data_IF_470497565225
#
_entry.id   IF_470497565225
#
_cell.length_a   1.000
_cell.length_b   1.000
_cell.length_c   1.000
_cell.angle_alpha   90.00
_cell.angle_beta   90.00
_cell.angle_gamma   90.00
#
_symmetry.space_group_name_H-M   'P 1'
#
loop_
_entity.id
_entity.type
_entity.pdbx_description
1 polymer ?
#
# COMPACT_ATOMS: atom_id res chain seq x y z
N UNK A 1 -21.33 18.59 -47.77
CA UNK A 1 -20.21 19.22 -46.96
C UNK A 1 -20.37 18.54 -45.86
N UNK A 2 -19.64 17.73 -45.40
CA UNK A 2 -20.08 16.53 -43.82
C UNK A 2 -18.89 16.96 -42.94
N UNK A 3 -19.16 18.16 -41.78
CA UNK A 3 -18.44 18.22 -40.69
C UNK A 3 -18.07 16.92 -40.24
N UNK A 4 -16.90 16.65 -40.24
CA UNK A 4 -15.98 15.57 -38.97
C UNK A 4 -16.32 16.04 -37.59
N UNK A 5 -16.70 15.48 -36.75
CA UNK A 5 -16.72 16.05 -35.41
C UNK A 5 -15.73 15.84 -34.61
N UNK A 6 -14.85 16.05 -34.54
CA UNK A 6 -13.65 16.10 -33.69
C UNK A 6 -13.46 15.45 -32.52
N UNK A 7 -12.58 14.25 -32.13
CA UNK A 7 -13.21 13.89 -30.74
C UNK A 7 -12.75 15.18 -29.60
N UNK A 8 -13.85 15.09 -28.73
CA UNK A 8 -13.52 16.22 -27.44
C UNK A 8 -12.38 15.76 -26.85
N UNK A 9 -11.97 16.93 -26.39
CA UNK A 9 -11.36 17.44 -25.03
C UNK A 9 -12.35 17.42 -24.08
N UNK A 10 -12.14 16.62 -23.26
CA UNK A 10 -12.96 16.92 -21.93
C UNK A 10 -12.71 17.97 -21.29
N UNK A 11 -12.99 18.78 -21.06
CA UNK A 11 -13.56 19.84 -21.09
C UNK A 11 -12.71 20.19 -19.78
N UNK A 12 -12.06 20.75 -19.03
CA UNK A 12 -11.48 20.67 -18.02
C UNK A 12 -12.59 22.15 -16.75
N UNK A 13 -13.43 22.75 -17.31
CA UNK A 13 -14.23 23.45 -16.93
C UNK A 13 -15.60 22.74 -16.09
N UNK A 14 -15.24 21.73 -16.31
CA UNK A 14 -16.69 20.68 -15.73
C UNK A 14 -16.63 20.13 -14.24
N UNK A 15 -15.56 19.90 -14.06
CA UNK A 15 -15.41 19.60 -12.35
C UNK A 15 -15.83 20.27 -11.55
N UNK A 16 -15.89 21.92 -11.54
CA UNK A 16 -16.37 23.25 -10.64
C UNK A 16 -17.95 23.31 -10.64
N UNK A 17 -18.55 22.72 -11.14
CA UNK A 17 -20.26 23.43 -11.50
C UNK A 17 -21.40 22.55 -11.10
N UNK A 18 -21.17 21.01 -11.08
CA UNK A 18 -22.36 20.01 -10.40
C UNK A 18 -20.99 18.81 -9.21
N UNK A 19 -21.67 18.72 -8.32
CA UNK A 19 -20.91 17.10 -7.50
C UNK A 19 -21.45 15.96 -8.77
N UNK A 20 -20.34 15.88 -9.89
CA UNK A 20 -20.55 14.40 -9.94
C UNK A 20 -20.63 13.54 -9.16
N UNK A 21 -21.43 12.67 -9.41
CA UNK A 21 -21.26 11.13 -7.77
C UNK A 21 -20.74 10.22 -8.91
N UNK A 22 -19.25 9.20 -8.14
CA UNK A 22 -18.51 8.69 -8.20
C UNK A 22 -19.26 7.15 -9.22
N UNK A 23 -20.60 7.58 -9.40
CA UNK A 23 -20.78 6.10 -10.10
C UNK A 23 -20.82 6.79 -11.97
N UNK A 24 -20.59 8.12 -12.06
CA UNK A 24 -20.57 8.45 -13.48
C UNK A 24 -19.28 7.99 -14.15
N UNK A 25 -18.51 7.68 -12.68
CA UNK A 25 -17.08 6.95 -13.10
C UNK A 25 -17.22 5.80 -13.39
N UNK A 26 -17.48 5.14 -12.53
CA UNK A 26 -17.58 3.75 -12.09
C UNK A 26 -19.01 3.33 -12.74
N UNK A 27 -19.00 2.52 -13.79
CA UNK A 27 -20.15 2.25 -14.15
C UNK A 27 -20.51 0.61 -13.38
N UNK A 28 -22.42 0.50 -13.25
CA UNK A 28 -22.40 -0.54 -12.30
C UNK A 28 -22.40 -1.73 -12.65
N UNK A 29 -21.77 -2.09 -14.37
CA UNK A 29 -21.61 -3.18 -15.12
C UNK A 29 -20.25 -3.31 -14.29
N UNK A 30 -18.88 -2.35 -13.81
CA UNK A 30 -17.56 -2.49 -13.09
C UNK A 30 -18.17 -2.62 -12.05
N UNK A 31 -19.05 -2.51 -11.21
CA UNK A 31 -19.01 -2.72 -9.77
C UNK A 31 -19.68 -4.32 -9.67
N UNK A 32 -20.54 -4.78 -10.48
CA UNK A 32 -21.04 -5.97 -10.57
C UNK A 32 -19.57 -7.13 -10.86
N UNK A 33 -18.45 -6.79 -12.17
CA UNK A 33 -17.42 -7.36 -12.25
C UNK A 33 -16.77 -7.15 -10.59
N UNK A 34 -16.41 -6.54 -10.11
CA UNK A 34 -15.56 -6.36 -8.83
C UNK A 34 -16.57 -7.39 -8.03
N UNK A 35 -17.23 -7.49 -7.81
CA UNK A 35 -18.74 -8.36 -7.00
C UNK A 35 -18.69 -9.82 -7.41
N UNK A 36 -18.19 -9.91 -8.85
CA UNK A 36 -17.88 -11.52 -8.95
C UNK A 36 -17.57 -12.30 -8.50
N UNK A 37 -17.96 -13.85 -8.25
CA UNK A 37 -17.18 -14.62 -7.09
C UNK A 37 -15.78 -15.41 -7.54
N UNK A 38 -15.45 -14.67 -9.14
CA UNK A 38 -14.47 -16.06 -9.51
C UNK A 38 -13.03 -15.28 -9.28
N UNK A 39 -12.94 -13.88 -8.34
CA UNK A 39 -12.01 -13.40 -7.51
C UNK A 39 -12.35 -12.65 -6.59
N UNK A 40 -12.87 -14.00 -5.52
CA UNK A 40 -13.11 -13.65 -4.02
C UNK A 40 -12.27 -12.69 -3.14
N UNK A 41 -11.14 -12.67 -3.18
CA UNK A 41 -9.83 -11.58 -2.91
C UNK A 41 -10.60 -10.39 -2.95
N UNK A 42 -10.86 -9.84 -4.61
CA UNK A 42 -11.15 -8.40 -4.88
C UNK A 42 -12.85 -8.32 -4.35
N UNK A 43 -13.63 -9.34 -4.45
CA UNK A 43 -15.20 -9.33 -3.89
C UNK A 43 -15.33 -9.03 -2.26
N UNK A 44 -14.28 -9.64 -1.42
CA UNK A 44 -14.10 -9.55 -0.12
C UNK A 44 -13.78 -7.88 0.34
N UNK A 45 -12.94 -7.39 -0.59
CA UNK A 45 -12.72 -5.67 -0.48
C UNK A 45 -13.57 -4.95 -0.71
N UNK A 46 -14.60 -4.94 -2.01
CA UNK A 46 -15.08 -4.59 -2.89
C UNK A 46 -16.26 -4.83 -1.88
N UNK A 47 -17.18 -5.72 -1.80
CA UNK A 47 -18.65 -5.28 -0.49
C UNK A 47 -18.38 -4.84 0.57
N UNK A 48 -16.72 -4.84 1.03
CA UNK A 48 -16.50 -3.77 2.33
C UNK A 48 -16.30 -2.29 1.91
N UNK A 49 -15.94 -1.87 1.18
CA UNK A 49 -14.90 -0.73 0.81
C UNK A 49 -15.90 0.24 -0.27
N UNK A 50 -16.68 -0.71 -0.78
CA UNK A 50 -18.06 -0.11 -1.86
C UNK A 50 -19.54 0.02 -1.73
N UNK A 51 -19.65 -1.34 -1.50
CA UNK A 51 -20.64 -1.31 -0.36
C UNK A 51 -21.33 -1.78 0.95
N UNK A 52 -19.74 -0.60 1.57
CA UNK A 52 -20.42 -0.21 3.13
C UNK A 52 -20.91 -1.77 3.56
N UNK A 53 -20.54 -2.99 3.21
CA UNK A 53 -20.72 -3.77 4.17
C UNK A 53 -19.80 -3.94 5.47
N UNK A 54 -20.00 -4.10 6.56
CA UNK A 54 -19.19 -4.63 7.92
C UNK A 54 -18.81 -5.94 7.78
N UNK A 55 -17.70 -6.29 8.32
CA UNK A 55 -17.00 -7.49 8.25
C UNK A 55 -17.96 -8.71 8.90
N UNK A 56 -18.68 -8.32 9.56
CA UNK A 56 -19.51 -9.58 9.86
C UNK A 56 -21.11 -9.73 9.30
N UNK A 57 -20.70 -9.07 8.41
CA UNK A 57 -22.01 -9.75 6.89
C UNK A 57 -21.76 -10.76 6.22
N UNK A 58 -23.15 -11.82 6.32
CA UNK A 58 -23.06 -12.81 5.48
C UNK A 58 -22.01 -13.11 4.52
N UNK A 59 -22.12 -12.38 3.22
CA UNK A 59 -21.46 -11.75 2.30
C UNK A 59 -19.91 -11.66 2.12
N UNK A 60 -19.63 -11.10 3.14
CA UNK A 60 -18.06 -10.27 3.51
C UNK A 60 -17.59 -11.77 3.96
N UNK A 61 -18.04 -12.31 5.05
CA UNK A 61 -18.03 -13.75 5.80
C UNK A 61 -17.62 -14.48 4.47
N UNK A 62 -18.43 -15.41 3.44
CA UNK A 62 -18.82 -16.01 2.83
C UNK A 62 -17.65 -15.68 1.28
N UNK A 63 -17.24 -14.16 1.36
CA UNK A 63 -16.11 -14.09 0.33
C UNK A 63 -14.64 -13.90 0.96
N UNK A 64 -14.48 -14.13 2.45
CA UNK A 64 -13.68 -14.14 3.11
C UNK A 64 -13.26 -16.00 2.98
N UNK A 65 -14.64 -16.74 3.52
CA UNK A 65 -13.86 -18.09 3.36
C UNK A 65 -13.56 -18.70 1.83
N UNK A 66 -14.26 -18.37 0.84
CA UNK A 66 -13.90 -18.44 -0.87
C UNK A 66 -12.43 -17.98 -0.68
N UNK A 67 -11.71 -16.67 -0.57
CA UNK A 67 -10.69 -16.17 -0.51
C UNK A 67 -9.34 -16.93 -0.22
N UNK A 68 -9.76 -17.69 0.98
CA UNK A 68 -9.03 -18.54 2.07
C UNK A 68 -8.20 -19.74 1.05
N UNK A 69 -9.21 -20.34 0.36
CA UNK A 69 -9.06 -21.40 -0.92
C UNK A 69 -8.81 -20.73 -1.98
N UNK A 70 -8.48 -19.14 -2.29
CA UNK A 70 -8.32 -19.04 -3.71
C UNK A 70 -6.69 -19.48 -4.21
N UNK A 71 -6.74 -19.64 -4.88
CA UNK A 71 -5.34 -20.88 -5.49
C UNK A 71 -3.95 -19.40 -4.73
N UNK A 72 -4.34 -18.48 -5.20
CA UNK A 72 -2.69 -17.50 -4.84
C UNK A 72 -2.62 -17.88 -3.20
N UNK A 73 -3.67 -17.45 -2.36
CA UNK A 73 -3.31 -18.04 -0.74
C UNK A 73 -2.77 -19.17 -0.83
N UNK A 74 -3.42 -20.43 -1.37
CA UNK A 74 -3.07 -21.59 -0.66
C UNK A 74 -1.47 -21.92 -1.37
N UNK A 75 -1.32 -21.63 -2.41
CA UNK A 75 -0.08 -21.54 -2.85
C UNK A 75 1.29 -20.67 -2.03
N UNK A 76 0.71 -19.68 -1.56
CA UNK A 76 1.73 -18.88 -0.38
C UNK A 76 1.65 -20.01 0.53
N UNK A 77 0.45 -19.84 1.28
CA UNK A 77 0.51 -21.15 2.66
C UNK A 77 1.13 -22.60 2.42
N UNK A 78 0.75 -23.10 1.40
CA UNK A 78 1.56 -24.31 1.27
C UNK A 78 2.96 -24.19 0.89
N UNK A 79 3.46 -22.79 0.38
CA UNK A 79 5.19 -22.73 0.78
C UNK A 79 5.98 -22.48 1.69
N UNK A 80 5.03 -22.59 2.79
CA UNK A 80 5.58 -22.36 4.18
C UNK A 80 6.51 -23.41 4.91
N UNK A 81 7.83 -23.02 5.33
CA UNK A 81 8.40 -23.60 5.79
C UNK A 81 7.80 -24.44 7.71
N UNK A 82 8.51 -25.47 8.09
CA UNK A 82 8.00 -25.59 9.41
C UNK A 82 8.41 -24.38 10.31
N UNK A 83 9.32 -24.10 10.54
CA UNK A 83 9.58 -22.55 11.61
C UNK A 83 8.34 -21.55 11.39
N UNK A 84 7.71 -21.58 10.40
CA UNK A 84 6.54 -20.56 9.87
C UNK A 84 7.15 -19.49 9.51
N UNK A 85 8.31 -20.11 8.82
CA UNK A 85 9.05 -18.57 8.00
C UNK A 85 8.66 -18.87 6.57
N UNK A 86 9.15 -18.40 5.49
CA UNK A 86 8.97 -18.32 3.48
C UNK A 86 10.61 -18.05 3.45
N UNK A 87 10.62 -18.66 3.08
CA UNK A 87 12.64 -18.57 2.55
C UNK A 87 13.75 -18.61 3.86
N UNK A 88 14.69 -17.54 3.91
CA UNK A 88 15.49 -18.53 4.93
C UNK A 88 15.76 -17.67 6.20
N UNK A 89 15.96 -18.94 7.26
CA UNK A 89 15.67 -18.97 8.25
C UNK A 89 16.60 -17.34 9.51
N UNK A 90 17.27 -17.26 8.49
CA UNK A 90 17.70 -15.61 9.45
C UNK A 90 17.70 -14.65 8.21
N UNK A 91 16.94 -15.02 7.69
CA UNK A 91 16.86 -13.07 6.77
C UNK A 91 15.08 -13.24 6.55
N UNK A 92 14.74 -12.44 7.01
CA UNK A 92 13.04 -12.11 6.67
C UNK A 92 12.61 -11.59 5.13
N UNK A 93 13.61 -11.76 4.74
CA UNK A 93 13.25 -10.02 3.71
C UNK A 93 13.98 -10.84 2.01
N UNK A 94 15.22 -11.89 2.15
CA UNK A 94 15.30 -12.71 0.73
C UNK A 94 15.27 -13.90 1.00
N UNK A 95 14.50 -14.95 -0.21
CA UNK A 95 14.73 -14.16 -1.61
C UNK A 95 13.21 -12.99 -1.41
N UNK A 96 13.90 -12.09 -2.64
CA UNK A 96 12.80 -10.47 -2.65
C UNK A 96 11.93 -11.53 -2.95
N UNK A 97 10.34 -10.96 -2.58
CA UNK A 97 9.19 -11.63 -2.90
C UNK A 97 8.57 -12.88 -2.45
N UNK A 98 9.54 -13.18 -1.96
CA UNK A 98 9.10 -14.95 -1.75
C UNK A 98 9.17 -14.74 -0.18
N UNK A 99 10.52 -13.99 0.57
CA UNK A 99 10.47 -14.15 1.59
C UNK A 99 9.17 -13.68 2.81
N UNK A 100 9.29 -14.06 4.43
CA UNK A 100 8.57 -13.61 5.43
C UNK A 100 7.60 -12.40 5.20
N UNK A 101 8.59 -11.54 4.89
CA UNK A 101 7.72 -10.11 5.07
C UNK A 101 7.15 -9.85 3.86
N UNK A 102 7.16 -10.72 2.56
CA UNK A 102 6.72 -10.42 1.60
C UNK A 102 5.56 -11.37 1.43
N UNK A 103 5.36 -12.20 1.72
CA UNK A 103 4.62 -13.30 1.89
C UNK A 103 3.31 -12.85 2.56
N UNK A 104 3.73 -12.67 4.02
CA UNK A 104 2.33 -11.72 4.85
C UNK A 104 2.16 -10.31 4.12
N UNK A 105 2.87 -9.27 3.79
CA UNK A 105 2.25 -8.32 3.15
C UNK A 105 1.50 -8.95 1.88
N UNK A 106 2.00 -9.97 1.08
CA UNK A 106 0.64 -10.33 0.00
C UNK A 106 -0.37 -10.73 0.76
N UNK A 107 -0.51 -11.72 1.78
CA UNK A 107 -1.94 -12.30 2.01
C UNK A 107 -1.92 -11.34 2.80
N UNK A 108 -1.81 -10.31 3.28
CA UNK A 108 -2.60 -8.94 4.13
C UNK A 108 -3.21 -8.23 3.15
N UNK A 109 -2.68 -8.12 1.72
CA UNK A 109 -3.20 -7.17 0.83
C UNK A 109 -4.46 -8.09 0.27
N UNK A 110 -4.45 -9.58 -0.34
CA UNK A 110 -5.00 -10.44 -0.72
C UNK A 110 -6.45 -10.55 0.71
N UNK A 111 -6.33 -9.80 1.43
CA UNK A 111 -7.59 -10.16 2.41
C UNK A 111 -7.84 -11.14 3.21
N UNK A 112 -6.52 -12.01 3.19
CA UNK A 112 -6.14 -13.61 4.18
C UNK A 112 -6.52 -13.17 5.39
N UNK A 113 -7.17 -13.91 5.66
CA UNK A 113 -7.69 -13.90 7.31
C UNK A 113 -6.56 -14.37 8.68
N UNK A 114 -6.17 -13.85 9.69
CA UNK A 114 -5.35 -15.32 10.91
C UNK A 114 -5.84 -16.46 10.62
N UNK A 115 -4.80 -17.08 10.77
CA UNK A 115 -4.70 -18.38 11.65
C UNK A 115 -3.66 -19.06 11.95
N UNK A 116 -3.56 -20.26 12.28
CA UNK A 116 -2.12 -20.50 13.01
C UNK A 116 -1.00 -20.29 12.01
N UNK A 117 -0.96 -20.68 10.81
CA UNK A 117 0.32 -20.72 10.12
C UNK A 117 1.14 -19.21 9.83
N UNK A 118 -0.35 -18.40 9.50
CA UNK A 118 0.03 -16.65 9.82
C UNK A 118 0.44 -16.14 11.04
N UNK A 119 -0.25 -17.05 12.34
CA UNK A 119 0.19 -16.16 13.51
C UNK A 119 1.79 -16.71 14.01
N UNK A 120 2.37 -18.38 13.90
CA UNK A 120 3.79 -18.22 13.50
C UNK A 120 4.14 -17.98 12.98
N UNK A 121 4.24 -17.15 11.45
CA UNK A 121 5.34 -16.58 10.45
C UNK A 121 5.14 -15.14 11.60
N UNK A 122 4.09 -14.57 12.14
CA UNK A 122 4.53 -13.38 12.77
C UNK A 122 5.13 -13.66 13.44
N UNK A 123 5.71 -14.21 14.44
CA UNK A 123 6.12 -14.99 15.88
C UNK A 123 7.29 -14.89 15.15
N UNK A 124 7.74 -15.55 13.91
CA UNK A 124 8.84 -15.39 13.65
C UNK A 124 9.72 -14.63 12.94
N UNK A 125 8.79 -13.45 12.68
CA UNK A 125 9.32 -12.40 12.32
C UNK A 125 9.23 -11.32 13.37
N UNK A 126 8.88 -11.53 14.28
CA UNK A 126 8.93 -10.15 15.50
C UNK A 126 10.77 -10.75 16.30
N UNK A 127 11.36 -12.12 15.93
CA UNK A 127 12.55 -12.89 16.20
C UNK A 127 13.64 -11.16 15.67
N UNK A 128 13.44 -10.60 14.21
CA UNK A 128 14.01 -9.08 13.98
C UNK A 128 13.98 -8.09 14.55
N UNK A 129 12.58 -8.15 15.33
CA UNK A 129 12.43 -6.94 15.99
C UNK A 129 13.57 -6.19 17.00
N UNK A 130 13.89 -5.24 16.89
CA UNK A 130 15.10 -4.69 17.72
C UNK A 130 14.31 -4.41 19.22
N UNK A 131 15.30 -3.78 20.22
CA UNK A 131 14.87 -3.62 21.51
C UNK A 131 14.12 -1.81 21.31
N UNK A 132 14.56 -0.97 20.38
CA UNK A 132 13.82 -0.05 20.00
C UNK A 132 12.35 -0.13 19.30
N UNK A 133 12.25 -1.15 18.71
CA UNK A 133 10.95 -1.30 17.96
C UNK A 133 10.88 -1.62 16.59
N UNK A 134 11.98 -1.05 16.11
CA UNK A 134 12.32 -1.36 14.54
C UNK A 134 12.41 -2.81 13.91
N UNK A 135 12.62 -2.86 12.47
CA UNK A 135 13.06 -4.40 12.79
C UNK A 135 14.44 -4.23 11.35
N UNK A 136 15.30 -5.32 11.55
CA UNK A 136 16.02 -5.43 10.66
C UNK A 136 15.73 -7.18 9.65
N UNK A 137 16.24 -6.47 8.81
CA UNK A 137 15.88 -7.67 7.27
C UNK A 137 16.26 -8.89 7.80
N UNK A 138 17.61 -8.65 8.46
CA UNK A 138 18.61 -9.98 8.76
C UNK A 138 19.00 -10.20 10.02
N UNK A 139 18.95 -11.47 10.61
CA UNK A 139 19.96 -11.06 12.08
C UNK A 139 21.43 -11.03 12.13
N UNK A 140 21.77 -9.90 12.87
CA UNK A 140 23.35 -10.09 13.04
C UNK A 140 24.13 -11.07 13.44
N UNK A 141 25.05 -11.43 12.56
CA UNK A 141 25.99 -12.81 12.78
C UNK A 141 26.82 -12.76 14.12
N UNK A 142 27.29 -11.48 14.51
CA UNK A 142 28.11 -11.64 15.58
C UNK A 142 27.47 -10.54 16.80
N UNK A 143 28.52 -10.20 17.60
CA UNK A 143 27.97 -9.31 18.91
C UNK A 143 28.51 -8.25 18.41
N UNK A 144 29.11 -7.81 17.69
CA UNK A 144 29.65 -6.47 17.03
C UNK A 144 28.78 -5.83 15.69
N UNK A 145 28.21 -6.57 15.45
CA UNK A 145 26.89 -6.44 14.58
C UNK A 145 25.51 -6.50 15.06
N UNK A 146 25.09 -6.87 16.33
CA UNK A 146 24.08 -6.47 17.04
C UNK A 146 24.32 -5.36 17.55
N UNK A 147 25.53 -4.89 18.33
CA UNK A 147 25.93 -3.38 19.02
C UNK A 147 25.31 -2.61 17.98
N UNK A 148 25.72 -2.78 16.96
CA UNK A 148 25.40 -1.83 15.54
C UNK A 148 24.14 -1.47 15.44
N UNK A 149 24.02 -0.21 15.43
CA UNK A 149 22.35 0.45 15.21
C UNK A 149 22.35 0.61 13.66
N UNK A 150 21.75 -0.47 13.22
CA UNK A 150 21.99 -0.47 11.75
C UNK A 150 20.36 -0.84 11.96
N UNK A 151 19.72 0.42 10.89
CA UNK A 151 18.34 0.71 10.68
C UNK A 151 18.24 0.60 9.12
N UNK A 152 17.09 -0.67 9.46
CA UNK A 152 16.81 -0.50 7.74
C UNK A 152 15.68 0.26 7.43
N UNK A 153 15.36 0.32 6.13
CA UNK A 153 14.65 1.47 5.33
C UNK A 153 13.35 1.66 5.88
N UNK A 154 12.53 2.87 6.37
CA UNK A 154 11.19 3.19 7.21
C UNK A 154 9.83 2.07 6.07
N UNK A 155 10.41 1.61 4.73
CA UNK A 155 9.11 1.03 3.84
C UNK A 155 9.52 -0.23 4.50
N UNK A 156 10.27 -0.88 4.99
CA UNK A 156 9.83 -2.23 5.81
C UNK A 156 9.37 -2.25 6.88
N UNK A 157 9.50 -1.57 7.96
CA UNK A 157 8.77 -1.21 9.23
C UNK A 157 7.17 -0.60 8.61
N UNK A 158 7.19 0.20 7.64
CA UNK A 158 5.65 0.56 7.49
C UNK A 158 4.89 -0.70 6.84
N UNK A 159 5.64 -1.35 5.66
CA UNK A 159 5.19 -2.98 5.16
C UNK A 159 4.73 -3.77 6.75
N UNK A 160 5.51 -3.57 7.29
CA UNK A 160 5.14 -4.14 8.52
C UNK A 160 4.32 -4.00 9.32
N UNK A 161 4.20 -2.85 9.52
CA UNK A 161 2.76 -2.36 10.58
C UNK A 161 1.88 -2.46 9.77
N UNK A 162 1.61 -2.37 8.65
CA UNK A 162 0.25 -2.40 7.80
C UNK A 162 -0.13 -4.28 7.88
N UNK A 163 0.61 -5.07 7.86
CA UNK A 163 0.38 -6.43 7.83
C UNK A 163 0.01 -6.46 9.52
N UNK A 164 0.54 -6.38 10.38
CA UNK A 164 0.46 -6.32 11.93
C UNK A 164 -0.93 -5.89 12.07
N UNK A 165 -1.47 -4.49 11.39
CA UNK A 165 -2.79 -4.10 11.83
C UNK A 165 -3.50 -5.22 11.37
N UNK A 166 -3.20 -5.76 9.62
CA UNK A 166 -4.22 -6.32 8.83
C UNK A 166 -4.83 -7.83 9.83
N UNK A 167 -3.66 -8.25 10.35
CA UNK A 167 -4.24 -9.26 10.86
C UNK A 167 -4.50 -9.56 12.75
N UNK A 168 -4.62 -8.38 13.16
CA UNK A 168 -4.95 -8.04 14.35
C UNK A 168 -3.88 -7.87 16.05
N UNK A 169 -2.76 -7.32 14.84
CA UNK A 169 -2.17 -7.19 16.27
C UNK A 169 -1.54 -5.81 16.64
N UNK A 170 -2.44 -4.79 16.60
CA UNK A 170 -2.39 -3.58 16.84
C UNK A 170 -2.24 -3.09 18.51
N UNK A 171 -2.90 -4.06 19.06
CA UNK A 171 -3.05 -4.09 20.98
C UNK A 171 -1.47 -5.07 21.36
N UNK A 172 -0.34 -5.98 20.63
CA UNK A 172 0.27 -6.30 20.84
C UNK A 172 1.95 -5.45 20.91
N UNK A 173 2.22 -5.24 22.47
CA UNK A 173 3.23 -4.58 23.06
C UNK A 173 4.27 -4.42 21.84
N UNK A 174 4.84 -5.04 20.99
CA UNK A 174 5.47 -5.47 20.35
C UNK A 174 5.53 -4.14 18.86
N UNK A 175 4.14 -4.61 18.50
CA UNK A 175 3.65 -3.24 17.48
C UNK A 175 3.64 -2.12 17.93
N UNK A 176 3.14 -1.66 19.70
CA UNK A 176 3.69 -0.41 19.94
C UNK A 176 4.58 0.15 19.82
N UNK A 177 5.73 -0.71 20.08
CA UNK A 177 6.49 -0.31 20.07
C UNK A 177 7.35 -0.17 18.54
N UNK A 178 6.76 -0.36 17.60
CA UNK A 178 6.81 -0.29 16.28
C UNK A 178 6.58 1.64 16.09
N UNK A 179 4.74 1.25 16.07
CA UNK A 179 4.56 2.75 15.87
C UNK A 179 5.71 3.72 17.04
N UNK A 180 5.67 3.42 18.08
CA UNK A 180 6.53 4.46 19.29
C UNK A 180 8.18 4.71 18.08
N UNK A 181 8.53 3.95 17.95
CA UNK A 181 9.88 4.25 16.93
C UNK A 181 9.61 4.75 15.88
N UNK A 182 8.34 4.76 14.87
CA UNK A 182 7.92 5.86 13.60
C UNK A 182 7.44 6.88 14.47
N UNK A 183 6.95 7.28 15.26
CA UNK A 183 6.77 8.17 15.94
C UNK A 183 8.31 9.00 16.46
N UNK A 184 9.02 8.41 17.04
CA UNK A 184 10.34 9.56 17.59
C UNK A 184 11.59 9.40 16.36
N UNK A 185 11.81 8.95 15.92
CA UNK A 185 12.21 8.79 14.30
C UNK A 185 11.39 9.94 12.88
N UNK A 186 10.45 9.89 13.07
CA UNK A 186 9.67 11.50 12.71
C UNK A 186 10.59 12.50 12.44
N UNK A 187 11.04 13.04 11.29
CA UNK A 187 11.65 14.46 11.22
C UNK A 187 10.65 15.58 11.35
N UNK A 188 10.99 16.31 12.37
CA UNK A 188 10.06 16.98 12.90
C UNK A 188 10.02 18.42 11.74
N UNK A 189 11.13 18.79 11.02
CA UNK A 189 11.70 19.83 10.23
C UNK A 189 11.00 19.65 9.07
N UNK A 190 11.69 18.13 8.59
CA UNK A 190 11.49 18.30 6.89
C UNK A 190 10.27 17.29 6.54
N UNK A 191 9.83 16.66 7.34
CA UNK A 191 8.32 15.65 7.65
C UNK A 191 9.34 14.27 7.39
N UNK A 192 8.59 13.24 7.14
CA UNK A 192 9.29 12.14 6.49
C UNK A 192 10.69 11.43 7.56
N UNK A 193 11.28 10.16 6.98
CA UNK A 193 11.41 9.31 7.64
C UNK A 193 13.24 9.43 7.01
N UNK A 194 13.95 9.18 7.54
CA UNK A 194 15.59 9.25 6.53
C UNK A 194 15.67 7.37 7.04
N UNK A 195 15.82 7.14 5.16
CA UNK A 195 15.96 5.92 4.84
C UNK A 195 18.05 5.66 5.41
N UNK A 196 17.92 4.33 5.74
CA UNK A 196 19.02 3.69 6.55
C UNK A 196 19.38 2.69 6.27
N UNK A 197 19.73 1.75 5.54
CA UNK A 197 20.10 0.80 4.21
C UNK A 197 21.33 0.08 5.24
N UNK A 198 22.03 0.80 6.16
CA UNK A 198 23.59 0.02 5.93
C UNK A 198 24.32 1.40 7.28
N UNK A 199 25.30 0.46 7.74
CA UNK A 199 25.82 1.22 8.49
C UNK A 199 26.67 2.70 8.01
N UNK A 200 26.69 3.57 9.07
CA UNK A 200 26.66 4.85 8.98
C UNK A 200 28.26 5.05 8.55
N UNK A 201 29.31 4.06 9.11
CA UNK A 201 30.72 4.64 7.95
C UNK A 201 31.07 3.96 7.24
N UNK A 202 29.73 3.34 5.99
CA UNK A 202 30.37 3.01 4.66
C UNK A 202 29.01 2.81 3.80
N UNK A 203 28.32 3.99 4.07
CA UNK A 203 26.94 4.21 3.27
C UNK A 203 27.08 5.43 2.84
N UNK A 204 26.22 5.76 1.43
CA UNK A 204 26.11 6.94 0.87
C UNK A 204 24.82 7.33 2.30
N UNK A 205 24.97 8.27 3.07
CA UNK A 205 23.96 8.62 3.77
C UNK A 205 23.25 9.39 2.69
N UNK A 206 21.89 8.80 2.68
CA UNK A 206 21.00 10.09 1.40
C UNK A 206 20.49 10.88 2.81
N UNK A 207 21.10 12.42 2.68
CA UNK A 207 20.49 13.10 4.16
C UNK A 207 19.66 13.66 3.82
N UNK A 208 18.35 13.35 2.68
CA UNK A 208 16.86 13.39 2.16
C UNK A 208 16.25 12.73 3.04
N UNK A 209 14.68 12.67 3.70
CA UNK A 209 13.71 11.51 3.66
C UNK A 209 13.83 11.08 2.68
N UNK A 210 13.33 9.68 3.00
CA UNK A 210 12.83 8.71 2.15
C UNK A 210 10.79 9.01 1.51
N UNK A 211 11.10 9.87 0.62
CA UNK A 211 9.69 10.08 0.30
C UNK A 211 8.88 8.46 0.03
N UNK A 212 9.58 7.55 -0.68
CA UNK A 212 8.89 6.71 -1.43
C UNK A 212 8.48 5.94 -0.14
N UNK A 213 9.30 5.86 1.26
CA UNK A 213 9.12 4.61 2.62
C UNK A 213 8.44 5.25 3.38
N UNK A 214 8.23 6.42 3.57
CA UNK A 214 7.24 7.75 4.60
C UNK A 214 5.88 7.38 3.95
N UNK A 215 5.33 7.01 2.57
CA UNK A 215 4.08 6.79 2.00
C UNK A 215 3.98 5.38 2.54
N UNK A 216 4.94 4.13 2.62
CA UNK A 216 4.34 3.04 3.29
C UNK A 216 4.21 2.91 4.84
N UNK A 217 5.37 3.85 5.26
CA UNK A 217 4.26 4.20 6.72
C UNK A 217 3.39 5.11 7.17
N UNK A 218 2.54 5.58 6.12
CA UNK A 218 1.86 6.63 6.21
C UNK A 218 0.55 5.27 5.63
N UNK A 219 0.69 4.36 4.92
CA UNK A 219 -0.22 3.68 4.25
C UNK A 219 -0.68 2.71 5.73
N UNK A 220 0.49 2.25 6.85
CA UNK A 220 0.10 1.91 7.51
C UNK A 220 -0.62 2.44 8.97
N UNK A 221 -0.23 3.48 8.86
CA UNK A 221 -0.61 4.25 10.10
C UNK A 221 -2.42 5.04 9.30
N UNK A 222 -2.78 5.07 7.96
CA UNK A 222 -3.85 5.20 7.61
C UNK A 222 -4.70 3.71 8.04
N UNK A 223 -4.35 2.71 8.57
CA UNK A 223 -5.41 1.92 8.77
C UNK A 223 -5.50 1.72 10.33
N UNK A 224 -4.73 2.57 10.78
CA UNK A 224 -5.41 2.62 12.33
C UNK A 224 -6.26 3.42 12.93
N UNK A 225 -7.38 2.69 13.83
CA UNK A 225 -8.47 3.25 13.96
C UNK A 225 -8.40 4.80 14.64
N UNK A 226 -9.22 5.81 13.95
CA UNK A 226 -8.92 6.95 14.88
C UNK A 226 -9.13 7.46 16.15
N UNK A 227 -9.85 6.06 16.99
CA UNK A 227 -9.96 6.15 18.50
C UNK A 227 -8.82 5.78 18.99
N UNK A 228 -7.62 5.25 18.42
CA UNK A 228 -6.48 4.56 18.91
C UNK A 228 -5.07 5.38 18.27
N UNK A 229 -5.41 6.20 18.03
CA UNK A 229 -4.28 7.51 17.20
C UNK A 229 -4.43 8.35 18.26
N UNK A 230 -2.71 8.57 19.04
CA UNK A 230 -2.17 9.47 19.91
C UNK A 230 -1.97 10.60 19.09
N UNK A 231 -1.66 11.59 20.13
CA UNK A 231 -2.07 13.37 19.17
C UNK A 231 -0.45 13.25 18.39
N UNK A 232 0.62 13.00 19.26
CA UNK A 232 1.68 12.44 18.45
C UNK A 232 1.56 11.49 16.57
N UNK A 233 0.81 10.77 16.70
CA UNK A 233 0.70 9.91 15.59
C UNK A 233 -0.10 11.38 14.45
N UNK A 234 -1.40 11.21 15.28
CA UNK A 234 -2.21 12.56 14.48
C UNK A 234 -1.54 13.74 13.76
N UNK A 235 -0.77 14.12 14.51
CA UNK A 235 0.17 15.31 13.85
C UNK A 235 1.03 14.86 12.74
N UNK A 236 1.81 13.75 13.13
CA UNK A 236 2.94 12.82 11.69
C UNK A 236 1.85 12.79 10.81
N UNK A 237 0.55 11.94 10.85
CA UNK A 237 -0.01 12.26 9.30
C UNK A 237 -0.34 13.00 8.92
N UNK A 238 -1.06 14.45 9.51
CA UNK A 238 -1.19 15.60 9.09
C UNK A 238 -0.47 15.85 8.34
N UNK A 239 1.23 16.25 8.75
CA UNK A 239 2.28 16.71 8.57
C UNK A 239 3.21 15.47 6.87
N UNK A 240 3.25 14.57 7.14
CA UNK A 240 2.92 13.59 5.41
C UNK A 240 2.04 13.82 5.10
N UNK A 241 0.75 14.25 5.29
CA UNK A 241 0.05 14.55 4.29
C UNK A 241 0.10 16.02 3.59
N UNK A 242 0.58 16.74 4.05
CA UNK A 242 0.95 18.09 3.64
C UNK A 242 2.47 17.99 2.81
N UNK A 243 3.41 16.98 3.37
CA UNK A 243 4.85 16.68 2.15
C UNK A 243 4.47 16.13 0.77
N UNK A 244 2.97 15.27 1.37
CA UNK A 244 2.42 14.93 0.02
C UNK A 244 2.09 15.67 -1.18
N UNK A 245 1.42 16.33 -0.50
CA UNK A 245 -0.12 17.07 -1.26
C UNK A 245 1.35 18.29 -1.79
N UNK A 246 1.96 18.74 -1.54
CA UNK A 246 2.82 19.49 -1.69
C UNK A 246 3.76 19.21 -3.24
N UNK A 247 4.35 18.51 -2.60
CA UNK A 247 5.29 17.76 -3.74
C UNK A 247 4.12 17.07 -5.00
N UNK A 248 2.80 17.63 -4.76
CA UNK A 248 2.12 17.11 -5.95
C UNK A 248 1.94 15.35 -6.26
N UNK A 249 2.05 14.84 -4.98
CA UNK A 249 1.80 13.54 -5.00
C UNK A 249 3.01 12.69 -5.85
N UNK A 250 3.36 12.65 -6.86
CA UNK A 250 4.42 12.13 -8.12
C UNK A 250 5.40 13.08 -8.30
N UNK A 251 5.75 14.43 -8.20
CA UNK A 251 6.13 15.23 -8.31
C UNK A 251 7.74 15.61 -7.08
N UNK A 252 8.11 14.42 -6.02
CA UNK A 252 8.53 15.37 -5.14
C UNK A 252 10.66 15.06 -6.30
N UNK A 253 10.53 14.18 -6.86
CA UNK A 253 12.21 14.41 -7.41
C UNK A 253 12.77 15.85 -7.97
N UNK A 254 13.78 16.18 -7.93
CA UNK A 254 14.23 17.64 -7.71
C UNK A 254 14.96 17.68 -9.39
N UNK A 255 15.14 18.93 -10.61
CA UNK A 255 16.21 18.84 -11.35
C UNK A 255 17.44 19.79 -10.59
N UNK A 256 18.00 20.07 -11.25
CA UNK A 256 19.10 20.23 -10.88
C UNK A 256 19.45 22.23 -10.87
N UNK A 257 18.23 22.47 -11.35
CA UNK A 257 17.52 24.18 -10.91
C UNK A 257 16.97 24.16 -9.65
N UNK A 258 16.30 23.35 -9.30
CA UNK A 258 15.19 23.07 -8.35
C UNK A 258 14.15 22.68 -8.21
N UNK A 259 13.57 23.23 -9.71
CA UNK A 259 12.16 22.69 -10.37
C UNK A 259 11.35 21.26 -9.61
N UNK A 260 10.77 20.92 -9.73
CA UNK A 260 10.08 19.22 -9.31
C UNK A 260 9.87 18.96 -10.76
N UNK A 261 10.29 17.16 -10.66
CA UNK A 261 10.26 16.45 -11.48
C UNK A 261 9.44 15.42 -11.20
N UNK A 262 8.68 15.23 -12.41
CA UNK A 262 7.27 13.86 -11.99
C UNK A 262 8.29 12.57 -12.07
N UNK A 263 7.81 11.67 -11.08
CA UNK A 263 8.28 10.46 -10.90
C UNK A 263 7.47 9.33 -12.46
N UNK A 264 8.25 9.51 -13.72
CA UNK A 264 7.55 8.54 -14.79
C UNK A 264 6.93 7.11 -14.01
N UNK A 265 7.15 5.69 -14.01
CA UNK A 265 6.91 4.92 -13.08
C UNK A 265 5.93 5.24 -12.66
N UNK A 266 5.43 5.85 -11.53
CA UNK A 266 3.90 5.85 -10.60
C UNK A 266 3.11 6.49 -11.82
N UNK A 267 2.85 6.30 -12.64
CA UNK A 267 2.06 6.79 -13.50
C UNK A 267 1.23 5.40 -14.34
N UNK A 268 2.01 4.66 -13.60
CA UNK A 268 1.97 2.89 -14.36
C UNK A 268 1.29 2.04 -13.10
N UNK A 269 0.34 2.60 -12.74
CA UNK A 269 -0.21 1.31 -11.88
C UNK A 269 0.04 -0.01 -11.49
N UNK A 270 0.27 -0.21 -10.40
CA UNK A 270 0.70 -1.77 -10.09
C UNK A 270 0.31 -2.58 -8.88
N UNK A 271 -0.12 -4.01 -8.96
CA UNK A 271 -0.09 -4.54 -8.36
C UNK A 271 0.68 -6.64 -7.74
N UNK A 272 0.86 -6.62 -6.75
CA UNK A 272 1.10 -5.68 -5.53
C UNK A 272 2.03 -4.70 -5.40
N UNK A 273 2.08 -3.89 -4.41
CA UNK A 273 3.45 -2.75 -4.48
C UNK A 273 3.92 -3.16 -2.90
N UNK A 274 5.29 -3.36 -3.60
CA UNK A 274 6.20 -3.45 -1.90
C UNK A 274 7.18 -2.60 -1.18
N UNK A 275 7.88 -2.07 -2.06
CA UNK A 275 8.44 -0.70 -1.86
C UNK A 275 8.13 0.18 -2.97
N UNK A 276 7.98 0.07 -3.99
CA UNK A 276 7.39 1.02 -4.91
C UNK A 276 6.11 1.57 -4.17
N UNK A 277 5.74 2.66 -5.10
CA UNK A 277 4.25 3.06 -4.59
C UNK A 277 4.41 3.49 -6.32
N UNK A 278 3.23 3.87 -6.55
CA UNK A 278 2.29 4.58 -7.68
C UNK A 278 1.09 6.14 -7.37
N UNK A 279 0.69 6.67 -8.14
CA UNK A 279 -0.28 7.63 -7.89
C UNK A 279 -1.31 6.88 -7.06
N UNK A 280 -2.11 6.10 -7.69
CA UNK A 280 -2.78 5.34 -7.13
C UNK A 280 -3.05 4.60 -5.83
N UNK A 281 -1.56 4.20 -5.58
CA UNK A 281 -1.55 4.03 -3.82
C UNK A 281 -1.61 4.87 -3.09
N UNK A 282 -1.07 5.95 -3.70
CA UNK A 282 -0.66 7.43 -2.52
C UNK A 282 -2.32 7.94 -2.41
N UNK A 283 -2.95 7.98 -4.07
CA UNK A 283 -4.49 8.58 -3.66
C UNK A 283 -5.65 7.75 -2.88
N UNK A 284 -5.14 6.35 -2.62
CA UNK A 284 -6.11 5.61 -2.20
C UNK A 284 -5.49 5.34 -0.35
N UNK A 285 -4.54 5.85 0.27
CA UNK A 285 -3.89 6.01 1.30
C UNK A 285 -4.56 7.98 1.95
N UNK A 286 -4.94 9.10 0.95
CA UNK A 286 -4.98 10.18 1.00
C UNK A 286 -6.63 10.48 1.14
N UNK A 287 -7.37 9.44 0.47
CA UNK A 287 -8.67 9.37 0.44
C UNK A 287 -9.28 8.47 1.90
N UNK A 288 -8.61 7.43 2.04
CA UNK A 288 -8.77 6.68 3.47
C UNK A 288 -8.86 7.51 4.91
N UNK A 289 -7.53 8.79 4.74
CA UNK A 289 -7.51 9.57 5.76
C UNK A 289 -8.59 10.72 5.50
N UNK A 290 -9.61 10.75 4.48
CA UNK A 290 -10.32 11.79 4.42
C UNK A 290 -10.47 13.12 3.86
N UNK A 291 -8.61 12.75 3.16
CA UNK A 291 -8.28 13.98 2.09
C UNK A 291 -8.79 14.24 1.24
N UNK A 292 -9.11 16.03 1.14
CA UNK A 292 -10.18 16.37 -0.30
C UNK A 292 -9.43 17.23 -0.11
N UNK A 293 -8.14 17.48 -1.23
CA UNK A 293 -7.85 18.72 -1.33
C UNK A 293 -7.80 18.97 -2.78
N UNK A 294 -7.63 20.42 -3.45
CA UNK A 294 -7.41 20.55 -4.84
C UNK A 294 -6.08 20.27 -5.24
N UNK A 295 -5.01 20.12 -4.63
CA UNK A 295 -3.41 19.51 -5.26
C UNK A 295 -3.78 18.35 -5.41
N UNK A 296 -4.51 17.09 -5.00
CA UNK A 296 -4.94 15.86 -6.25
C UNK A 296 -5.27 15.75 -7.12
N UNK A 297 -6.29 17.23 -7.46
CA UNK A 297 -6.58 16.88 -8.85
C UNK A 297 -6.26 16.27 -10.03
N UNK A 298 -4.74 16.97 -10.68
CA UNK A 298 -3.97 16.17 -11.54
C UNK A 298 -3.81 14.86 -11.26
N UNK A 299 -3.59 14.25 -10.48
CA UNK A 299 -3.63 12.87 -9.98
C UNK A 299 -4.74 12.21 -10.09
N UNK A 300 -5.92 12.31 -9.86
CA UNK A 300 -7.15 12.79 -10.36
C UNK A 300 -7.72 12.18 -11.60
N UNK A 301 -7.40 13.59 -12.03
CA UNK A 301 -7.62 13.39 -13.45
C UNK A 301 -6.63 11.93 -13.87
N UNK A 302 -5.59 11.57 -13.70
CA UNK A 302 -4.78 10.76 -14.15
C UNK A 302 -4.92 9.70 -14.11
N UNK A 303 -6.04 9.51 -12.92
CA UNK A 303 -6.83 8.08 -12.85
C UNK A 303 -7.59 8.10 -13.54
N UNK A 304 -8.63 8.89 -13.94
CA UNK A 304 -9.84 8.99 -14.55
C UNK A 304 -9.50 8.97 -16.02
N UNK A 305 -7.98 9.36 -16.56
CA UNK A 305 -7.90 9.40 -18.34
C UNK A 305 -6.91 7.98 -18.29
N UNK A 306 -6.31 7.24 -17.18
CA UNK A 306 -5.92 6.05 -17.21
C UNK A 306 -7.11 4.47 -17.11
N UNK A 307 -8.68 5.03 -17.38
CA UNK A 307 -9.48 4.29 -17.62
C UNK A 307 -9.76 3.70 -18.99
N UNK A 308 -9.63 2.23 -19.27
CA UNK A 308 -10.10 1.97 -20.77
C UNK A 308 -11.43 1.65 -21.16
N UNK A 309 -11.73 1.19 -22.40
CA UNK A 309 -12.49 1.42 -23.20
C UNK A 309 -14.09 0.87 -22.46
N UNK A 310 -14.09 -0.59 -21.57
CA UNK A 310 -14.17 -1.38 -21.11
C UNK A 310 -15.03 -0.60 -19.88
N UNK A 311 -14.22 0.45 -19.44
CA UNK A 311 -14.64 1.54 -17.69
C UNK A 311 -14.02 0.54 -17.02
N UNK A 312 -12.54 0.09 -17.09
CA UNK A 312 -11.67 -0.75 -16.03
C UNK A 312 -10.41 -0.08 -16.16
N UNK A 313 -9.30 -0.48 -15.10
CA UNK A 313 -8.11 0.04 -15.19
C UNK A 313 -7.20 -1.31 -15.28
N UNK A 314 -6.48 -1.38 -16.03
CA UNK A 314 -5.33 -2.07 -16.81
C UNK A 314 -3.99 -1.83 -15.99
N UNK A 315 -3.70 -3.37 -15.12
CA UNK A 315 -2.73 -4.02 -15.09
C UNK A 315 -1.30 -2.85 -15.35
N UNK A 316 -0.18 -2.33 -14.83
CA UNK A 316 0.87 -1.73 -15.52
C UNK A 316 2.40 -2.50 -15.43
N UNK A 317 2.16 -2.59 -14.17
CA UNK A 317 3.49 -2.95 -13.05
C UNK A 317 2.81 -4.08 -12.21
N UNK A 318 3.57 -5.09 -12.10
CA UNK A 318 3.68 -6.56 -11.21
C UNK A 318 4.77 -7.17 -10.91
N UNK A 319 4.66 -7.87 -10.20
CA UNK A 319 5.82 -8.33 -9.69
C UNK A 319 5.71 -10.43 -10.35
N UNK A 320 4.55 -10.59 -11.47
CA UNK A 320 4.13 -11.87 -11.47
C UNK A 320 5.63 -12.72 -12.26
N UNK A 321 5.59 -13.88 -12.16
CA UNK A 321 7.14 -14.43 -12.07
C UNK A 321 7.96 -14.60 -10.74
N UNK A 322 7.77 -13.69 -10.15
CA UNK A 322 8.57 -13.66 -8.52
C UNK A 322 8.26 -13.82 -7.62
N UNK A 323 6.66 -14.05 -7.40
CA UNK A 323 6.17 -14.58 -6.72
C UNK A 323 5.50 -15.67 -6.46
N UNK A 324 5.20 -16.53 -5.36
CA UNK A 324 4.79 -18.03 -5.78
C UNK A 324 3.32 -18.28 -6.17
N UNK A 325 2.62 -16.73 -6.22
CA UNK A 325 1.38 -17.17 -7.86
C UNK A 325 1.41 -15.42 -8.59
N UNK A 326 0.55 -15.79 -9.66
CA UNK A 326 0.57 -14.80 -10.54
C UNK A 326 -0.88 -14.12 -9.89
N UNK A 327 -0.61 -12.27 -10.24
CA UNK A 327 -2.18 -11.98 -9.73
C UNK A 327 -2.60 -10.86 -11.04
N UNK A 328 -3.56 -11.71 -11.70
CA UNK A 328 -3.84 -10.37 -12.76
C UNK A 328 -2.95 -10.64 -14.05
N UNK A 329 -3.45 -10.34 -15.11
CA UNK A 329 -2.58 -10.47 -16.80
C UNK A 329 -1.67 -8.96 -16.76
N UNK A 330 -0.42 -8.79 -17.04
CA UNK A 330 -0.01 -7.70 -17.20
C UNK A 330 -0.47 -7.21 -18.93
N UNK A 331 -0.82 -6.06 -18.34
CA UNK A 331 -1.57 -5.13 -19.74
C UNK A 331 -2.59 -5.52 -20.09
N UNK A 332 -3.65 -6.18 -19.42
CA UNK A 332 -4.75 -6.97 -19.29
C UNK A 332 -6.20 -5.94 -18.25
N UNK A 333 -7.44 -5.62 -18.21
CA UNK A 333 -7.75 -5.58 -17.38
C UNK A 333 -7.59 -5.89 -15.91
N UNK A 334 -7.90 -5.26 -14.80
CA UNK A 334 -7.05 -5.69 -13.58
C UNK A 334 -8.39 -5.55 -12.56
N UNK A 335 -9.11 -6.59 -11.65
CA UNK A 335 -9.98 -6.20 -10.53
C UNK A 335 -9.29 -5.15 -9.42
N UNK A 336 -7.74 -5.75 -9.44
CA UNK A 336 -7.57 -5.27 -8.00
C UNK A 336 -7.12 -3.65 -8.34
N UNK A 337 -6.80 -3.42 -9.85
CA UNK A 337 -6.56 -1.36 -10.06
C UNK A 337 -7.97 -0.89 -10.18
N UNK A 338 -8.83 -2.14 -10.77
CA UNK A 338 -9.88 -1.61 -10.71
C UNK A 338 -10.78 -0.99 -9.62
N UNK A 339 -10.43 -1.71 -8.39
CA UNK A 339 -11.16 -2.08 -6.98
C UNK A 339 -10.54 -1.00 -6.51
N UNK A 340 -9.24 -0.64 -6.55
CA UNK A 340 -8.31 0.78 -6.09
C UNK A 340 -8.88 2.06 -6.43
N UNK A 341 -9.10 2.24 -7.77
CA UNK A 341 -9.49 3.69 -8.82
C UNK A 341 -10.75 3.72 -7.92
N UNK A 342 -11.71 2.65 -7.94
CA UNK A 342 -13.21 3.01 -7.64
C UNK A 342 -13.78 3.34 -6.38
N UNK A 343 -12.69 2.80 -5.54
CA UNK A 343 -12.28 3.20 -3.96
C UNK A 343 -12.02 4.61 -3.54
N UNK A 344 -11.02 4.94 -4.61
CA UNK A 344 -10.26 6.46 -4.85
C UNK A 344 -11.07 7.59 -5.09
N UNK A 345 -12.33 7.09 -6.18
CA UNK A 345 -13.48 7.95 -6.76
C UNK A 345 -14.44 7.91 -5.82
N UNK A 346 -15.06 6.74 -5.13
CA UNK A 346 -15.92 6.94 -4.20
C UNK A 346 -15.81 7.71 -3.00
N UNK A 347 -14.36 7.83 -2.21
CA UNK A 347 -13.93 8.41 -1.20
C UNK A 347 -13.88 10.17 -1.70
N UNK A 348 -13.16 10.00 -2.39
CA UNK A 348 -12.85 11.97 -3.40
C UNK A 348 -14.18 12.60 -3.27
N UNK A 349 -15.00 11.88 -4.20
CA UNK A 349 -16.16 12.15 -4.99
C UNK A 349 -17.43 12.24 -4.00
N UNK A 350 -17.79 11.41 -3.04
CA UNK A 350 -18.53 11.83 -2.11
C UNK A 350 -18.62 12.79 -1.25
#
# INVERSE_FOLDING_TARGET
MERKLSHGKIDRFLFFRYPMSWEEFVRPETIEWLLGPENPNVRYWALQQLENKPRNHPDVIDAQTALMAFPCVEKILAAQENEGQWGKFNDMYLPKYTATTHSLLILAELGAKRTPNIEQAIEFMFQFQRTSGHFLRDLPKTEKGKASVVKDGCCLDGNILYYLNHFGYLDDTRTEKLIDFQVEYHSDDDGGWKCRAFPIEKSKVFPENCYMGGIKVLKAFSRIPNNLRSSDLERIIKQEVEVILDNGIFRYLKNSDGSRKEKAGWKRFGFPLFYQSDVLEVLDILTALGVKDDRMKDSIDLVLNSRNKQGSWDLKNTFNGKMYCEIDEKNKPSKWITLRAARVLCRYLQ
#
